data_IF_559012905643
#
_entry.id   IF_559012905643
#
_cell.length_a   1.000
_cell.length_b   1.000
_cell.length_c   1.000
_cell.angle_alpha   90.00
_cell.angle_beta   90.00
_cell.angle_gamma   90.00
#
_symmetry.space_group_name_H-M   'P 1'
#
loop_
_entity.id
_entity.type
_entity.pdbx_description
1 polymer ?
#
# COMPACT_ATOMS: atom_id res chain seq x y z
N UNK A 1 -5.74 -27.62 -10.16
CA UNK A 1 -6.07 -26.43 -9.64
C UNK A 1 -4.76 -25.16 -10.96
N UNK A 2 -5.98 -24.51 -11.06
CA UNK A 2 -4.87 -23.77 -12.12
C UNK A 2 -3.63 -22.74 -11.49
N UNK A 3 -2.94 -23.06 -12.10
CA UNK A 3 -1.06 -22.05 -11.57
C UNK A 3 -1.44 -21.08 -12.10
N UNK A 4 -1.93 -20.40 -11.25
CA UNK A 4 -2.10 -18.89 -10.94
C UNK A 4 -0.38 -18.14 -10.87
N UNK A 5 0.22 -17.60 -12.10
CA UNK A 5 1.39 -17.35 -12.10
C UNK A 5 1.78 -16.56 -11.02
N UNK A 6 2.87 -16.92 -9.65
CA UNK A 6 3.09 -16.35 -8.67
C UNK A 6 3.47 -14.91 -9.38
N UNK A 7 3.01 -13.75 -9.04
CA UNK A 7 3.71 -12.46 -9.07
C UNK A 7 4.92 -12.87 -8.66
N UNK A 8 6.08 -11.84 -9.64
CA UNK A 8 7.54 -11.98 -8.75
C UNK A 8 7.50 -11.13 -8.18
N UNK A 9 7.97 -11.81 -6.76
CA UNK A 9 8.04 -10.54 -5.81
C UNK A 9 9.13 -10.01 -5.77
N UNK A 10 8.48 -8.37 -5.89
CA UNK A 10 9.12 -7.18 -5.95
C UNK A 10 9.96 -7.49 -4.96
N UNK A 11 11.72 -7.17 -4.67
CA UNK A 11 12.46 -6.83 -4.05
C UNK A 11 12.04 -5.72 -3.13
N UNK A 12 12.47 -5.70 -2.06
CA UNK A 12 11.96 -4.25 -1.08
C UNK A 12 12.96 -3.48 -1.58
N UNK A 13 12.73 -2.08 -1.55
CA UNK A 13 13.63 -1.29 -1.77
C UNK A 13 14.89 -1.24 -0.74
N UNK A 14 16.14 -1.02 -1.35
CA UNK A 14 17.50 -0.93 -0.91
C UNK A 14 17.42 -0.05 0.59
N UNK A 15 17.99 0.12 2.00
CA UNK A 15 18.11 1.04 2.80
C UNK A 15 17.03 1.23 3.74
N UNK A 16 16.04 0.76 3.13
CA UNK A 16 14.72 0.28 3.85
C UNK A 16 14.41 -0.86 5.20
N UNK A 17 14.25 -0.53 6.55
CA UNK A 17 13.45 -1.88 7.47
C UNK A 17 12.49 -1.71 7.54
N UNK A 18 11.80 -2.80 7.71
CA UNK A 18 10.35 -3.29 8.12
C UNK A 18 9.62 -2.64 9.65
N UNK A 19 8.40 -1.57 9.72
CA UNK A 19 7.91 -1.47 10.67
C UNK A 19 8.01 -2.74 11.88
N UNK A 20 7.89 -2.67 13.36
CA UNK A 20 7.36 -4.21 13.84
C UNK A 20 6.66 -3.96 14.93
N UNK A 21 5.48 -4.85 15.34
CA UNK A 21 4.60 -4.61 16.22
C UNK A 21 5.04 -5.76 17.31
N UNK A 22 5.14 -5.43 18.20
CA UNK A 22 5.63 -6.14 19.87
C UNK A 22 4.51 -5.73 20.86
N UNK A 23 3.50 -6.86 21.08
CA UNK A 23 2.46 -6.44 21.49
C UNK A 23 1.56 -5.45 20.80
N UNK A 24 0.94 -4.23 21.78
CA UNK A 24 0.31 -3.18 21.18
C UNK A 24 1.23 -2.20 20.73
N UNK A 25 2.74 -2.32 21.03
CA UNK A 25 3.41 -0.93 20.36
C UNK A 25 4.06 -1.24 19.54
N UNK A 26 3.94 -0.19 18.09
CA UNK A 26 4.68 -0.53 17.05
C UNK A 26 6.46 0.54 16.97
N UNK A 27 7.42 -0.70 16.58
CA UNK A 27 8.48 0.19 16.81
C UNK A 27 9.13 0.32 15.16
N UNK A 28 8.97 1.70 14.71
CA UNK A 28 9.34 2.68 13.38
C UNK A 28 10.61 2.77 13.69
N UNK A 29 11.55 2.05 12.39
CA UNK A 29 12.82 2.55 11.88
C UNK A 29 13.19 3.96 11.33
N UNK A 30 14.45 4.59 11.44
CA UNK A 30 14.49 5.66 10.64
C UNK A 30 14.07 5.94 9.64
N UNK A 31 13.95 4.81 8.86
CA UNK A 31 14.16 4.86 6.84
C UNK A 31 13.30 3.45 6.97
N UNK A 32 11.36 3.66 7.68
CA UNK A 32 10.58 2.47 7.21
C UNK A 32 10.27 2.23 5.66
N UNK A 33 10.27 0.81 5.58
CA UNK A 33 9.69 0.14 4.13
C UNK A 33 8.12 0.27 4.55
N UNK A 34 7.69 1.37 3.40
CA UNK A 34 6.05 1.74 3.31
C UNK A 34 5.74 0.68 1.56
N UNK A 35 4.57 0.25 2.21
CA UNK A 35 4.27 -0.56 0.71
C UNK A 35 2.90 0.68 0.50
N UNK A 36 3.07 0.79 -0.72
CA UNK A 36 2.15 1.79 -1.78
C UNK A 36 1.46 1.32 -3.07
N UNK A 37 0.29 1.32 -3.02
CA UNK A 37 -0.79 1.03 -4.06
C UNK A 37 -1.17 2.13 -4.95
N UNK A 38 -0.75 2.11 -6.00
CA UNK A 38 -0.72 3.80 -6.91
C UNK A 38 -2.64 3.46 -7.07
N UNK A 39 -3.35 2.52 -7.34
CA UNK A 39 -4.61 2.21 -7.66
C UNK A 39 -4.88 3.11 -8.87
N UNK A 40 -6.26 3.26 -9.13
CA UNK A 40 -6.64 3.31 -10.87
C UNK A 40 -7.28 4.30 -10.61
N UNK A 41 -7.62 4.81 -11.88
CA UNK A 41 -8.23 6.29 -12.26
C UNK A 41 -7.47 7.06 -12.16
N UNK A 42 -7.84 8.00 -11.42
CA UNK A 42 -6.50 9.46 -10.68
C UNK A 42 -5.64 9.26 -9.79
N UNK A 43 -5.42 7.92 -9.48
CA UNK A 43 -4.69 7.64 -8.39
C UNK A 43 -3.48 7.58 -8.67
N UNK A 44 -2.81 6.95 -9.65
CA UNK A 44 -1.08 7.53 -10.12
C UNK A 44 -0.89 8.70 -10.31
N UNK A 45 -2.12 9.99 -10.43
CA UNK A 45 -1.74 11.16 -10.22
C UNK A 45 -1.39 11.71 -9.01
N UNK A 46 -2.28 11.56 -8.11
CA UNK A 46 -2.41 11.87 -7.05
C UNK A 46 -1.33 11.36 -6.18
N UNK A 47 -0.95 9.57 -6.26
CA UNK A 47 0.50 9.15 -5.67
C UNK A 47 1.44 9.91 -6.35
N UNK A 48 1.80 10.02 -7.05
CA UNK A 48 3.09 10.56 -7.70
C UNK A 48 3.15 12.27 -6.79
N UNK A 49 2.14 13.17 -6.92
CA UNK A 49 2.36 14.48 -6.02
C UNK A 49 1.98 14.51 -4.58
N UNK A 50 1.13 12.80 -4.37
CA UNK A 50 1.69 12.95 -2.58
C UNK A 50 2.98 12.69 -1.95
N UNK A 51 3.39 11.28 -2.61
CA UNK A 51 5.10 11.14 -2.34
C UNK A 51 5.74 12.33 -2.56
N UNK A 52 5.87 12.91 -3.25
CA UNK A 52 6.49 14.38 -3.31
C UNK A 52 6.27 15.25 -1.76
N UNK A 53 5.20 15.16 -1.55
CA UNK A 53 4.78 16.18 -0.39
C UNK A 53 5.52 15.52 0.87
N UNK A 54 5.32 13.78 0.91
CA UNK A 54 5.32 13.07 2.10
C UNK A 54 7.36 13.31 2.42
N UNK A 55 7.90 12.82 1.03
CA UNK A 55 9.34 12.72 0.86
C UNK A 55 9.63 14.49 1.40
N UNK A 56 9.22 15.14 1.01
CA UNK A 56 9.64 16.66 1.46
C UNK A 56 9.11 16.70 2.69
N UNK A 57 8.03 17.16 3.57
CA UNK A 57 7.53 16.83 5.04
C UNK A 57 8.68 16.47 5.71
N UNK A 58 8.82 15.20 5.42
CA UNK A 58 10.05 14.06 6.22
C UNK A 58 11.22 14.54 6.38
N UNK A 59 11.62 14.78 5.19
CA UNK A 59 13.07 15.78 5.23
C UNK A 59 13.24 16.63 5.75
N UNK A 60 12.31 18.06 5.96
CA UNK A 60 12.30 19.26 6.29
C UNK A 60 11.89 18.85 8.15
N UNK A 61 11.32 17.99 8.75
CA UNK A 61 10.94 17.89 9.71
C UNK A 61 12.22 17.21 10.00
N UNK A 62 12.96 16.21 9.89
CA UNK A 62 13.89 15.42 10.70
C UNK A 62 15.34 15.58 10.53
N UNK A 63 15.76 16.85 9.33
CA UNK A 63 16.91 17.42 9.21
C UNK A 63 17.35 16.39 8.49
N UNK A 64 17.09 15.48 7.61
CA UNK A 64 17.71 14.06 6.46
C UNK A 64 18.04 13.16 7.49
N UNK A 65 17.63 13.37 8.59
CA UNK A 65 17.65 12.01 9.23
C UNK A 65 16.99 10.71 9.46
N UNK A 66 15.60 10.88 8.90
CA UNK A 66 14.80 10.04 8.55
C UNK A 66 14.31 10.13 6.82
N UNK A 67 13.72 9.33 6.36
CA UNK A 67 13.42 9.11 5.15
C UNK A 67 12.23 8.20 4.93
N UNK A 68 11.37 7.64 3.86
CA UNK A 68 10.85 6.60 3.71
C UNK A 68 11.06 6.06 2.51
N UNK A 69 11.13 4.54 2.63
CA UNK A 69 11.57 3.44 1.39
C UNK A 69 10.48 3.04 0.86
N UNK A 70 9.60 3.57 0.26
CA UNK A 70 8.46 3.04 -0.79
C UNK A 70 8.40 2.09 -1.48
N UNK A 71 7.75 0.99 -1.30
CA UNK A 71 7.45 -0.31 -1.90
C UNK A 71 6.40 -0.43 -2.64
N UNK A 72 6.77 -0.40 -3.97
CA UNK A 72 5.18 -0.79 -5.16
C UNK A 72 4.18 -2.13 -4.55
N UNK A 73 3.25 -2.08 -4.04
CA UNK A 73 2.30 -3.43 -4.41
C UNK A 73 1.39 -3.20 -5.71
N UNK A 74 0.94 -4.24 -5.65
CA UNK A 74 -0.25 -3.96 -6.87
C UNK A 74 -1.41 -4.54 -7.10
N UNK A 75 -2.39 -3.52 -6.78
CA UNK A 75 -3.86 -3.73 -6.55
C UNK A 75 -4.80 -2.91 -7.48
N UNK A 76 -5.60 -3.42 -8.53
CA UNK A 76 -6.58 -2.71 -9.63
C UNK A 76 -6.44 -3.38 -10.59
N UNK A 77 -6.97 -2.45 -11.70
CA UNK A 77 -6.31 -1.84 -12.99
C UNK A 77 -5.03 -2.58 -13.65
N UNK A 78 -3.79 -2.04 -12.77
CA UNK A 78 -2.54 -2.19 -13.07
C UNK A 78 -2.09 -3.88 -12.66
N UNK A 79 -2.63 -4.41 -11.77
CA UNK A 79 -2.59 -5.92 -11.29
C UNK A 79 -3.45 -6.84 -11.99
N UNK A 80 -4.54 -6.39 -12.87
CA UNK A 80 -5.06 -7.29 -13.34
C UNK A 80 -4.12 -7.15 -15.31
N UNK A 81 -4.15 -6.61 -15.58
CA UNK A 81 -3.10 -6.21 -16.83
C UNK A 81 -1.75 -6.58 -16.42
N UNK A 82 -0.77 -6.68 -15.19
CA UNK A 82 -0.26 -7.79 -15.46
C UNK A 82 0.40 -8.78 -14.76
N UNK A 83 -0.94 -9.44 -14.16
CA UNK A 83 -1.08 -10.56 -13.41
C UNK A 83 -2.19 -11.26 -13.53
N UNK A 84 -3.34 -10.79 -14.56
CA UNK A 84 -4.69 -11.43 -14.21
C UNK A 84 -5.09 -11.60 -13.05
N UNK A 85 -4.91 -10.88 -12.12
CA UNK A 85 -5.68 -10.63 -10.77
C UNK A 85 -6.01 -8.97 -10.43
N UNK A 86 -6.66 -8.84 -10.00
CA UNK A 86 -7.68 -7.77 -9.41
C UNK A 86 -6.81 -7.20 -7.96
N UNK A 87 -6.37 -8.63 -7.08
CA UNK A 87 -5.76 -8.46 -5.96
C UNK A 87 -4.64 -9.77 -5.95
N UNK A 88 -3.46 -9.68 -6.39
CA UNK A 88 -2.53 -10.85 -5.89
C UNK A 88 -2.30 -10.84 -4.31
N UNK A 89 -2.34 -11.98 -3.59
CA UNK A 89 -2.42 -12.46 -2.47
C UNK A 89 -1.16 -11.82 -2.43
N UNK A 90 -0.05 -12.02 -2.36
CA UNK A 90 1.53 -11.36 -2.44
C UNK A 90 0.95 -9.68 -2.14
N UNK A 91 0.16 -9.16 -2.58
CA UNK A 91 -0.13 -7.77 -2.14
C UNK A 91 -0.58 -7.60 -0.50
N UNK A 92 -1.16 -8.61 0.15
CA UNK A 92 -2.14 -9.21 0.81
C UNK A 92 -0.68 -9.25 1.80
N UNK A 93 0.12 -9.93 1.48
CA UNK A 93 1.30 -10.59 2.16
C UNK A 93 2.21 -9.80 2.29
N UNK A 94 2.76 -8.82 1.57
CA UNK A 94 3.56 -7.74 1.69
C UNK A 94 3.17 -6.78 2.71
N UNK A 95 1.65 -6.34 2.40
CA UNK A 95 0.93 -5.48 3.58
C UNK A 95 0.87 -6.09 4.58
N UNK A 96 0.48 -6.92 5.36
CA UNK A 96 0.94 -7.55 6.34
C UNK A 96 2.36 -7.65 7.14
N UNK A 97 3.20 -7.94 5.71
CA UNK A 97 4.71 -8.17 6.69
C UNK A 97 5.12 -6.57 6.95
N UNK A 98 4.97 -5.76 6.06
CA UNK A 98 5.05 -3.81 6.25
C UNK A 98 4.29 -3.21 7.56
N UNK A 99 3.17 -4.01 7.71
CA UNK A 99 2.11 -3.47 8.65
C UNK A 99 1.70 -2.10 8.11
N UNK A 100 2.25 -1.28 7.55
CA UNK A 100 1.84 0.43 7.44
C UNK A 100 1.85 0.50 6.01
N UNK A 101 0.62 0.37 5.13
CA UNK A 101 0.89 1.11 3.51
C UNK A 101 -0.28 1.61 3.59
N UNK A 102 -0.11 2.42 2.34
CA UNK A 102 -0.66 3.63 1.50
C UNK A 102 -1.19 3.26 0.35
N UNK A 103 -2.65 3.63 -0.44
CA UNK A 103 -3.32 3.43 -1.24
C UNK A 103 -3.89 4.17 -2.02
N UNK A 104 -3.87 4.66 -3.79
CA UNK A 104 -4.57 5.51 -4.07
C UNK A 104 -6.29 5.07 -4.62
N UNK A 105 -7.25 5.54 -5.24
CA UNK A 105 -8.71 4.62 -5.22
C UNK A 105 -8.47 3.58 -6.08
N UNK A 106 -9.13 2.98 -5.43
CA UNK A 106 -9.85 1.17 -6.49
C UNK A 106 -10.76 1.47 -7.33
N UNK A 107 -10.60 0.79 -8.67
CA UNK A 107 -11.96 0.68 -9.24
C UNK A 107 -12.80 -0.42 -8.90
N UNK A 108 -14.30 -0.30 -8.86
CA UNK A 108 -14.68 -1.76 -7.98
C UNK A 108 -15.33 -1.90 -9.68
N UNK A 109 -15.10 -3.13 -10.58
CA UNK A 109 -16.23 -3.61 -11.72
C UNK A 109 -17.19 -3.69 -11.59
N UNK A 110 -18.16 -2.98 -11.93
CA UNK A 110 -20.09 -3.17 -11.77
C UNK A 110 -20.49 -4.40 -12.67
N UNK A 111 -20.69 -5.28 -12.12
CA UNK A 111 -21.45 -6.27 -12.62
C UNK A 111 -21.23 -7.28 -12.60
N UNK A 112 -19.92 -7.59 -12.15
CA UNK A 112 -19.26 -9.16 -12.75
C UNK A 112 -18.95 -10.07 -10.95
N UNK A 113 -19.89 -9.65 -10.27
CA UNK A 113 -19.48 -10.62 -9.10
C UNK A 113 -18.60 -10.77 -8.08
N UNK A 114 -17.14 -9.20 -8.68
CA UNK A 114 -16.73 -9.16 -7.86
C UNK A 114 -16.88 -8.57 -6.58
N UNK A 115 -16.86 -8.94 -5.21
CA UNK A 115 -16.54 -8.33 -4.30
C UNK A 115 -15.60 -6.87 -3.89
N UNK A 116 -16.29 -6.11 -3.57
CA UNK A 116 -15.45 -4.64 -3.74
C UNK A 116 -13.90 -5.13 -3.31
N UNK A 117 -13.03 -4.24 -4.09
CA UNK A 117 -11.19 -4.25 -3.81
C UNK A 117 -11.06 -3.62 -2.44
N UNK A 118 -11.99 -2.86 -1.82
CA UNK A 118 -11.51 -1.87 -0.46
C UNK A 118 -12.48 -2.60 0.48
N UNK A 119 -12.95 -3.64 0.02
CA UNK A 119 -13.83 -4.50 1.07
C UNK A 119 -13.46 -5.77 1.34
N UNK A 120 -12.55 -6.23 0.32
CA UNK A 120 -11.81 -7.30 0.14
C UNK A 120 -10.52 -7.14 0.72
N UNK A 121 -9.69 -6.26 0.69
CA UNK A 121 -8.59 -5.53 1.35
C UNK A 121 -8.83 -5.20 3.00
N UNK A 122 -10.04 -4.71 3.44
CA UNK A 122 -10.02 -4.72 4.94
C UNK A 122 -10.52 -5.90 5.27
N UNK A 123 -11.52 -6.89 5.19
CA UNK A 123 -11.66 -8.48 5.71
C UNK A 123 -10.50 -8.96 5.41
N UNK A 124 -9.83 -9.30 4.39
CA UNK A 124 -8.03 -9.79 4.50
C UNK A 124 -7.16 -9.58 5.62
N UNK A 125 -7.38 -8.40 5.84
CA UNK A 125 -6.15 -7.48 6.80
C UNK A 125 -6.90 -7.10 7.92
N UNK A 126 -8.20 -7.57 8.29
CA UNK A 126 -8.68 -7.36 9.41
C UNK A 126 -8.99 -5.72 9.86
N UNK A 127 -9.07 -5.22 8.87
CA UNK A 127 -8.67 -3.33 8.97
C UNK A 127 -10.69 -2.94 9.90
N UNK A 128 -10.53 -3.82 11.15
CA UNK A 128 -11.94 -3.42 11.52
C UNK A 128 -12.46 -2.16 11.95
N UNK A 129 -11.17 -0.71 11.82
CA UNK A 129 -12.07 0.42 12.25
C UNK A 129 -11.72 1.39 10.82
N UNK A 130 -12.49 2.71 10.81
CA UNK A 130 -12.72 3.27 9.68
C UNK A 130 -12.53 4.71 10.30
N UNK A 131 -11.50 5.13 10.58
CA UNK A 131 -11.35 6.32 10.74
C UNK A 131 -11.13 7.55 9.61
N UNK A 132 -11.58 8.52 9.59
CA UNK A 132 -12.19 9.68 9.01
C UNK A 132 -12.32 10.86 9.53
N UNK A 133 -10.85 11.71 10.05
CA UNK A 133 -10.72 12.81 9.93
C UNK A 133 -11.10 14.37 9.32
N UNK A 134 -12.11 15.22 10.16
CA UNK A 134 -12.85 16.24 9.41
C UNK A 134 -11.93 17.47 10.31
N UNK A 135 -12.29 18.25 9.42
CA UNK A 135 -11.08 19.61 9.99
C UNK A 135 -11.47 20.63 8.27
N UNK A 136 -11.35 21.71 8.74
CA UNK A 136 -11.01 23.12 7.30
C UNK A 136 -10.19 23.43 7.51
N UNK A 137 -9.44 23.97 6.07
CA UNK A 137 -8.29 24.13 5.92
C UNK A 137 -8.76 25.77 5.08
#
# INVERSE_FOLDING_TARGET
MPNTPLSPRNAPPAGGSPITLSGSTLTVPDQPIIPFIEGDGTGPDIWRASRHVFDSAVEIAYGGRRRLAWHEVYAGEKAKDRFDSWLPDETLEEINTYLVAIKGPLTTPVGGGIRSLNVALRQKLDLYACLRPVRWF
#
